data_IF_240136183367
#
_entry.id   IF_240136183367
#
_cell.length_a   1.000
_cell.length_b   1.000
_cell.length_c   1.000
_cell.angle_alpha   90.00
_cell.angle_beta   90.00
_cell.angle_gamma   90.00
#
_symmetry.space_group_name_H-M   'P 1'
#
loop_
_entity.id
_entity.type
_entity.pdbx_description
1 polymer ?
#
# COMPACT_ATOMS: atom_id res chain seq x y z
N UNK A 1 -15.13 12.51 71.77
CA UNK A 1 -15.44 13.41 70.72
C UNK A 1 -13.72 13.11 70.05
N UNK A 2 -14.35 13.05 68.58
CA UNK A 2 -13.64 12.67 66.95
C UNK A 2 -12.17 12.22 67.32
N UNK A 3 -12.52 10.81 67.05
CA UNK A 3 -11.48 10.25 66.08
C UNK A 3 -10.60 10.39 64.72
N UNK A 4 -9.71 11.01 64.57
CA UNK A 4 -9.70 10.92 62.98
C UNK A 4 -8.99 9.57 62.08
N UNK A 5 -9.72 9.44 61.23
CA UNK A 5 -9.40 7.89 60.72
C UNK A 5 -8.27 8.64 59.64
N UNK A 6 -7.28 7.38 59.49
CA UNK A 6 -6.35 7.63 58.21
C UNK A 6 -7.10 7.22 57.06
N UNK A 7 -6.93 8.35 55.99
CA UNK A 7 -7.15 6.91 54.50
C UNK A 7 -6.25 7.12 53.84
N UNK A 8 -5.58 5.91 53.70
CA UNK A 8 -4.48 5.72 52.69
C UNK A 8 -5.44 5.74 51.19
N UNK A 9 -4.65 7.00 50.35
CA UNK A 9 -5.05 6.52 49.25
C UNK A 9 -3.95 6.41 48.26
N UNK A 10 -4.59 4.86 48.10
CA UNK A 10 -3.86 4.16 46.75
C UNK A 10 -4.70 5.06 45.24
N UNK A 11 -3.23 5.41 45.26
CA UNK A 11 -3.39 6.06 43.73
C UNK A 11 -3.31 4.76 42.44
N UNK A 12 -4.34 3.93 42.21
CA UNK A 12 -3.81 2.99 41.20
C UNK A 12 -3.81 4.01 39.68
N UNK A 13 -2.10 3.89 39.56
CA UNK A 13 -1.81 4.54 38.26
C UNK A 13 -3.04 3.79 37.03
N UNK A 14 -3.77 4.40 36.48
CA UNK A 14 -3.85 3.96 35.12
C UNK A 14 -3.39 3.99 33.80
N UNK A 15 -2.00 3.55 33.28
CA UNK A 15 -1.51 3.47 32.14
C UNK A 15 -2.64 3.16 31.28
N UNK A 16 -2.60 3.85 30.65
CA UNK A 16 -3.70 4.27 29.55
C UNK A 16 -2.25 4.12 28.54
N UNK A 17 -1.60 2.51 27.99
CA UNK A 17 -0.89 2.09 27.41
C UNK A 17 -1.98 2.72 25.97
N UNK A 18 -1.82 3.82 25.44
CA UNK A 18 -2.16 4.44 23.61
C UNK A 18 -1.45 3.57 22.57
N UNK A 19 -1.59 2.46 22.34
CA UNK A 19 -0.92 1.85 21.28
C UNK A 19 -1.36 2.61 20.34
N UNK A 20 -0.41 4.07 20.01
CA UNK A 20 -0.69 4.71 18.68
C UNK A 20 -0.75 3.65 17.37
N UNK A 21 -1.50 3.45 16.71
CA UNK A 21 -0.97 2.64 15.51
C UNK A 21 -0.40 3.82 14.95
N UNK A 22 0.65 3.78 14.35
CA UNK A 22 1.60 4.60 13.53
C UNK A 22 1.03 4.22 11.78
N UNK A 23 -0.10 5.12 12.02
CA UNK A 23 -0.45 5.41 10.06
C UNK A 23 1.06 6.21 10.09
N UNK A 24 1.40 5.38 9.22
CA UNK A 24 2.50 6.20 8.19
C UNK A 24 1.54 7.07 7.06
N UNK A 25 0.68 8.10 7.66
CA UNK A 25 0.13 8.92 7.14
C UNK A 25 0.73 9.81 6.11
N UNK A 26 -0.31 10.19 5.07
CA UNK A 26 0.48 10.93 4.07
C UNK A 26 0.16 12.34 4.58
N UNK A 27 0.85 13.43 4.18
CA UNK A 27 1.37 14.69 4.51
C UNK A 27 0.54 15.71 4.06
N UNK A 28 0.58 15.37 2.28
CA UNK A 28 -0.07 16.45 1.20
C UNK A 28 0.19 15.41 0.05
N UNK A 29 -0.18 16.05 -0.91
CA UNK A 29 -0.45 15.57 -2.15
C UNK A 29 0.04 16.91 -3.70
N UNK A 30 0.55 16.68 -4.38
CA UNK A 30 0.90 17.34 -5.61
C UNK A 30 -1.19 18.73 -5.78
N UNK A 31 -1.17 19.84 -5.85
CA UNK A 31 -2.13 20.59 -5.58
C UNK A 31 -2.54 20.70 -7.37
N UNK A 32 -1.78 20.43 -8.37
CA UNK A 32 -1.39 20.73 -9.56
C UNK A 32 -1.41 22.15 -9.65
N UNK A 33 -1.63 22.22 -11.18
CA UNK A 33 -2.65 21.33 -12.20
C UNK A 33 -2.23 20.34 -12.55
N UNK A 34 -2.93 19.12 -12.69
CA UNK A 34 -2.78 18.03 -13.75
C UNK A 34 -2.56 17.73 -14.57
N UNK A 35 -1.75 17.35 -15.59
CA UNK A 35 -1.07 17.51 -17.18
C UNK A 35 -1.37 16.43 -17.47
N UNK A 36 -1.87 16.04 -19.01
CA UNK A 36 -1.02 14.68 -19.53
C UNK A 36 -0.06 13.70 -19.47
N UNK A 37 1.19 14.74 -18.99
CA UNK A 37 2.57 14.30 -18.45
C UNK A 37 2.74 13.13 -17.51
N UNK A 38 1.51 13.47 -16.67
CA UNK A 38 1.51 12.14 -15.90
C UNK A 38 0.32 11.58 -15.89
N UNK A 39 -0.46 11.62 -16.80
CA UNK A 39 -1.94 11.02 -17.35
C UNK A 39 -3.03 11.90 -16.46
N UNK A 40 -3.05 12.71 -16.17
CA UNK A 40 -3.84 13.48 -14.93
C UNK A 40 -3.74 13.12 -13.61
N UNK A 41 -2.49 12.69 -13.17
CA UNK A 41 -2.68 12.17 -11.72
C UNK A 41 -1.55 13.20 -11.09
N UNK A 42 -1.45 13.49 -10.01
CA UNK A 42 -0.73 14.06 -8.87
C UNK A 42 0.60 13.88 -9.21
N UNK A 43 1.70 14.92 -9.77
CA UNK A 43 2.95 14.86 -9.61
C UNK A 43 3.72 13.76 -8.59
N UNK A 44 3.35 13.79 -7.10
CA UNK A 44 3.96 13.21 -5.89
C UNK A 44 2.95 13.38 -5.04
N UNK A 45 3.30 12.56 -4.01
CA UNK A 45 2.68 12.27 -2.48
C UNK A 45 4.15 12.26 -1.51
N UNK A 46 3.16 13.30 -0.45
CA UNK A 46 4.31 13.67 0.92
C UNK A 46 4.05 12.93 1.79
N UNK A 47 5.11 12.11 2.48
CA UNK A 47 4.66 11.43 3.81
C UNK A 47 4.64 12.60 5.10
N UNK A 48 4.54 12.25 6.27
CA UNK A 48 4.81 13.18 7.55
C UNK A 48 6.17 13.63 7.58
N UNK A 49 7.46 12.76 6.82
CA UNK A 49 8.69 13.43 7.37
C UNK A 49 9.42 14.31 6.55
N UNK A 50 8.04 15.47 5.47
CA UNK A 50 8.45 15.61 4.40
C UNK A 50 9.25 15.26 3.32
N UNK A 51 9.33 14.12 2.94
CA UNK A 51 9.76 13.33 1.69
C UNK A 51 8.12 12.97 0.44
N UNK A 52 8.81 13.51 -0.28
CA UNK A 52 7.93 13.41 -1.53
C UNK A 52 8.44 12.24 -2.17
N UNK A 53 7.79 11.48 -2.82
CA UNK A 53 7.24 10.53 -4.33
C UNK A 53 6.81 11.02 -5.21
N UNK A 54 7.60 10.76 -6.49
CA UNK A 54 6.96 10.97 -7.56
C UNK A 54 6.49 9.74 -8.37
N UNK A 55 5.45 10.27 -8.78
CA UNK A 55 5.15 9.04 -9.87
C UNK A 55 5.92 8.44 -10.82
N UNK A 56 6.03 7.13 -10.74
CA UNK A 56 7.48 6.25 -11.09
C UNK A 56 7.41 6.06 -12.09
N UNK A 57 7.81 7.12 -13.57
CA UNK A 57 7.75 7.02 -14.76
C UNK A 57 9.04 6.19 -16.17
N UNK A 58 10.07 6.32 -15.16
CA UNK A 58 11.00 6.13 -15.22
C UNK A 58 11.64 4.81 -16.27
N UNK A 59 11.86 4.48 -17.15
CA UNK A 59 11.99 3.19 -17.67
C UNK A 59 13.60 2.46 -17.59
N UNK A 60 14.48 3.16 -16.43
CA UNK A 60 15.62 3.00 -16.45
C UNK A 60 15.68 1.37 -15.34
N UNK A 61 16.66 0.63 -15.74
CA UNK A 61 16.80 -1.07 -15.84
C UNK A 61 17.39 -1.11 -14.72
N UNK A 62 16.99 -1.99 -13.36
CA UNK A 62 18.07 -1.90 -12.01
C UNK A 62 19.21 -3.33 -12.55
N UNK A 63 20.43 -2.71 -12.09
CA UNK A 63 21.34 -3.40 -12.36
C UNK A 63 21.38 -4.55 -11.40
N UNK A 64 20.72 -4.65 -10.07
CA UNK A 64 20.44 -5.60 -8.69
C UNK A 64 19.61 -6.61 -8.91
N UNK A 65 18.14 -6.65 -9.47
CA UNK A 65 17.21 -7.29 -10.33
C UNK A 65 17.22 -7.84 -11.50
N UNK A 66 16.88 -8.79 -11.86
CA UNK A 66 16.87 -9.39 -13.31
C UNK A 66 15.18 -9.00 -13.69
N UNK A 67 15.11 -9.21 -15.11
CA UNK A 67 14.26 -8.90 -15.61
C UNK A 67 13.34 -10.33 -15.59
N UNK A 68 11.77 -10.33 -16.02
CA UNK A 68 11.18 -11.24 -16.28
C UNK A 68 11.23 -11.28 -18.23
N UNK A 69 10.86 -12.76 -18.21
CA UNK A 69 10.51 -13.02 -19.87
C UNK A 69 9.55 -12.32 -20.26
N UNK A 70 9.75 -11.15 -21.42
CA UNK A 70 8.95 -10.29 -22.06
C UNK A 70 8.52 -9.06 -20.96
N UNK A 71 9.12 -8.66 -19.80
CA UNK A 71 9.16 -7.51 -18.92
C UNK A 71 10.69 -7.05 -18.46
N UNK A 72 10.95 -6.08 -19.05
CA UNK A 72 12.73 -5.41 -18.82
C UNK A 72 12.32 -5.18 -17.09
N UNK A 73 13.56 -5.18 -16.52
CA UNK A 73 13.44 -4.97 -15.02
C UNK A 73 13.61 -3.48 -14.47
N UNK A 74 12.87 -2.82 -15.08
CA UNK A 74 12.67 -0.96 -14.53
C UNK A 74 12.63 -1.19 -13.34
N UNK A 75 12.85 0.31 -13.07
CA UNK A 75 12.95 0.63 -11.29
C UNK A 75 11.36 0.86 -11.41
N UNK A 76 10.61 1.22 -12.07
CA UNK A 76 8.86 2.20 -12.02
C UNK A 76 8.40 0.59 -12.33
N UNK A 77 7.49 0.16 -11.65
CA UNK A 77 6.31 -1.20 -12.19
C UNK A 77 5.09 -0.58 -13.15
N UNK A 78 6.01 -0.89 -14.68
CA UNK A 78 5.91 -0.20 -16.17
C UNK A 78 5.23 -1.55 -16.74
N UNK A 79 4.50 -2.33 -16.41
CA UNK A 79 3.97 -3.32 -16.74
C UNK A 79 3.06 -3.35 -18.26
N UNK A 80 4.25 -4.01 -19.26
CA UNK A 80 3.54 -4.35 -20.94
C UNK A 80 2.16 -4.88 -20.67
N UNK A 81 1.31 -4.32 -21.49
CA UNK A 81 -0.34 -4.80 -21.84
C UNK A 81 -0.71 -4.80 -23.31
N UNK A 82 -0.75 -5.88 -23.95
CA UNK A 82 -0.99 -6.28 -25.08
C UNK A 82 -2.12 -4.95 -25.23
N UNK A 83 -2.12 -4.16 -26.52
CA UNK A 83 -3.27 -3.55 -26.85
C UNK A 83 -3.45 -1.72 -25.68
N UNK A 84 -2.55 -2.05 -24.78
CA UNK A 84 -3.18 -0.58 -23.69
C UNK A 84 -1.95 -0.22 -23.68
N UNK A 85 -0.61 -1.18 -23.14
CA UNK A 85 0.82 -0.22 -23.40
C UNK A 85 1.84 -1.06 -23.87
N UNK A 86 2.43 -0.77 -24.74
CA UNK A 86 3.80 -0.95 -25.23
C UNK A 86 4.96 -0.07 -24.86
N UNK A 87 5.66 -1.09 -23.94
CA UNK A 87 6.79 -0.26 -23.22
C UNK A 87 7.92 -0.22 -24.69
N UNK A 88 8.09 -0.22 -26.04
CA UNK A 88 9.15 -0.34 -26.74
C UNK A 88 8.82 1.32 -27.27
N UNK A 89 7.02 1.88 -27.17
CA UNK A 89 6.40 3.26 -27.49
C UNK A 89 6.73 3.69 -26.68
N UNK A 90 7.01 5.06 -26.82
CA UNK A 90 6.74 6.56 -25.73
C UNK A 90 5.52 6.46 -24.85
N UNK A 91 5.96 6.81 -23.60
CA UNK A 91 4.51 6.90 -22.78
C UNK A 91 4.01 8.37 -22.98
N UNK A 92 2.79 8.19 -23.55
CA UNK A 92 1.54 9.21 -23.98
C UNK A 92 0.18 8.75 -23.49
N UNK A 93 -0.19 9.54 -22.66
CA UNK A 93 -1.26 9.34 -21.97
C UNK A 93 -2.30 9.89 -23.31
N UNK A 94 -4.17 9.35 -23.67
CA UNK A 94 -3.97 8.10 -22.93
C UNK A 94 -3.56 7.01 -23.81
N UNK A 95 -2.90 6.94 -25.39
CA UNK A 95 -3.06 6.19 -26.26
C UNK A 95 -1.94 4.90 -25.93
N UNK A 96 -0.52 4.92 -25.03
CA UNK A 96 -0.01 4.41 -24.32
C UNK A 96 0.34 4.39 -22.84
N UNK A 97 -0.23 3.84 -22.29
CA UNK A 97 0.03 4.08 -20.82
C UNK A 97 -0.79 3.08 -19.78
N UNK A 98 0.66 2.97 -19.00
CA UNK A 98 -0.02 1.42 -18.32
C UNK A 98 -1.38 1.62 -17.49
N UNK A 99 -2.07 0.65 -17.16
CA UNK A 99 -3.61 0.86 -16.95
C UNK A 99 -3.29 0.84 -15.20
N UNK A 100 -1.93 0.41 -14.23
CA UNK A 100 -1.66 0.90 -13.53
C UNK A 100 0.08 1.48 -12.99
N UNK A 101 0.32 2.18 -12.37
CA UNK A 101 1.51 3.07 -11.81
C UNK A 101 1.25 3.21 -10.29
N UNK A 102 2.60 3.66 -9.59
CA UNK A 102 2.95 3.52 -8.45
C UNK A 102 4.31 4.89 -8.27
N UNK A 103 3.42 6.04 -7.02
CA UNK A 103 4.08 6.70 -6.34
C UNK A 103 5.44 5.74 -5.41
N UNK A 104 4.91 4.86 -4.82
CA UNK A 104 5.37 3.86 -4.17
C UNK A 104 4.79 2.74 -3.77
N UNK A 105 5.82 1.68 -4.44
CA UNK A 105 5.26 0.41 -4.15
C UNK A 105 6.70 -0.64 -3.71
N UNK A 106 6.04 -1.21 -2.43
CA UNK A 106 6.91 -1.90 -2.08
C UNK A 106 6.32 -3.49 -1.83
N UNK A 107 6.80 -4.53 -2.46
CA UNK A 107 6.32 -6.06 -2.50
C UNK A 107 7.14 -6.92 -1.51
N UNK A 108 7.11 -7.94 -0.96
CA UNK A 108 7.89 -8.93 -0.41
C UNK A 108 6.99 -10.71 0.07
N UNK A 109 8.04 -11.29 -0.43
CA UNK A 109 7.35 -12.65 0.27
C UNK A 109 8.18 -13.20 1.13
N UNK A 110 7.78 -14.36 1.57
CA UNK A 110 8.26 -14.70 2.95
C UNK A 110 8.16 -16.93 2.63
N UNK A 111 9.13 -17.39 2.05
CA UNK A 111 8.45 -18.64 1.97
C UNK A 111 9.02 -19.39 3.18
N UNK A 112 7.89 -20.25 3.40
CA UNK A 112 8.02 -21.35 4.52
C UNK A 112 9.11 -21.57 4.95
N UNK A 113 9.37 -21.76 6.13
CA UNK A 113 10.50 -22.10 6.82
C UNK A 113 10.72 -23.71 6.99
N UNK A 114 10.96 -24.55 6.41
CA UNK A 114 10.76 -26.47 6.64
C UNK A 114 9.26 -26.33 6.32
N UNK A 115 9.35 -27.30 6.67
CA UNK A 115 7.86 -27.78 6.83
C UNK A 115 6.62 -27.09 7.80
N UNK A 116 6.67 -26.07 7.86
CA UNK A 116 6.05 -25.07 9.35
C UNK A 116 4.50 -24.89 8.90
N UNK A 117 4.74 -25.12 7.17
CA UNK A 117 3.14 -24.50 6.55
C UNK A 117 2.75 -23.02 7.28
N UNK A 118 3.45 -22.27 7.63
CA UNK A 118 3.66 -20.48 7.91
C UNK A 118 4.25 -20.16 6.99
N UNK A 119 3.47 -19.26 5.83
CA UNK A 119 3.82 -18.75 4.41
C UNK A 119 3.51 -17.25 4.67
N UNK A 120 4.17 -16.49 3.69
CA UNK A 120 4.16 -15.50 3.46
C UNK A 120 4.03 -15.08 1.98
N UNK A 121 2.83 -15.41 1.45
CA UNK A 121 3.12 -15.31 -0.14
C UNK A 121 3.24 -13.99 -0.92
N UNK A 122 2.21 -13.20 -0.60
CA UNK A 122 2.37 -11.90 -0.96
C UNK A 122 2.17 -10.97 0.46
N UNK A 123 2.79 -10.11 0.49
CA UNK A 123 3.04 -8.84 1.26
C UNK A 123 2.98 -7.35 0.01
N UNK A 124 1.79 -6.53 -0.48
CA UNK A 124 1.86 -5.20 -0.95
C UNK A 124 1.95 -3.98 -0.02
N UNK A 125 2.97 -3.01 -0.14
CA UNK A 125 1.91 -1.93 0.50
C UNK A 125 2.27 -0.77 -1.10
N UNK A 126 1.65 0.13 -0.76
CA UNK A 126 1.56 1.11 -2.28
C UNK A 126 0.58 2.24 -2.40
N UNK A 127 1.14 3.27 -3.29
CA UNK A 127 -0.11 4.12 -3.22
C UNK A 127 0.37 4.55 -4.36
N UNK A 128 -1.01 3.79 -5.48
CA UNK A 128 -1.32 3.39 -7.10
C UNK A 128 -2.03 4.44 -7.57
N UNK A 129 -1.84 4.60 -8.88
CA UNK A 129 -2.63 5.53 -9.70
C UNK A 129 -3.14 4.63 -10.79
N UNK A 130 -4.69 4.06 -10.82
CA UNK A 130 -5.12 3.27 -11.44
C UNK A 130 -6.42 3.83 -12.02
N UNK A 131 -7.13 3.59 -12.95
CA UNK A 131 -8.64 4.29 -13.79
C UNK A 131 -9.97 2.99 -13.17
N UNK A 132 -10.76 4.18 -12.71
CA UNK A 132 -12.17 3.32 -12.29
C UNK A 132 -12.63 2.02 -13.14
N UNK A 133 -12.45 2.30 -14.14
CA UNK A 133 -12.54 1.04 -15.57
C UNK A 133 -11.74 0.48 -16.16
N UNK A 134 -10.12 0.41 -15.27
CA UNK A 134 -8.93 -0.47 -15.52
C UNK A 134 -8.16 0.22 -17.15
N UNK A 135 -8.87 0.46 -17.59
CA UNK A 135 -8.24 0.86 -18.58
C UNK A 135 -7.74 2.54 -18.34
N UNK A 136 -6.87 3.43 -19.46
CA UNK A 136 -6.20 4.62 -19.78
C UNK A 136 -7.44 5.09 -19.83
N UNK A 137 -8.19 5.86 -19.24
CA UNK A 137 -9.10 6.49 -19.97
C UNK A 137 -9.21 8.15 -19.18
N UNK A 138 -9.32 9.54 -20.06
CA UNK A 138 -9.35 10.46 -19.35
C UNK A 138 -10.62 10.96 -18.25
N UNK A 139 -10.55 11.04 -17.28
CA UNK A 139 -11.52 11.30 -16.20
C UNK A 139 -11.94 10.56 -15.38
N UNK A 140 -11.26 9.26 -15.42
CA UNK A 140 -11.46 7.91 -14.79
C UNK A 140 -10.21 7.72 -13.45
N UNK A 141 -9.34 8.68 -13.73
CA UNK A 141 -8.24 8.92 -12.79
C UNK A 141 -8.52 8.28 -11.31
N UNK A 142 -7.90 6.97 -10.66
CA UNK A 142 -8.25 7.34 -9.36
C UNK A 142 -6.75 7.04 -8.60
N UNK A 143 -6.33 7.20 -7.36
CA UNK A 143 -5.56 7.15 -6.50
C UNK A 143 -6.01 6.70 -5.47
N UNK A 144 -5.16 5.50 -4.89
CA UNK A 144 -5.58 5.37 -3.37
C UNK A 144 -4.27 4.52 -2.91
N UNK A 145 -4.15 4.28 -0.95
CA UNK A 145 -2.88 3.21 -0.59
C UNK A 145 -3.37 1.89 -0.78
N UNK A 146 -2.42 1.22 -0.55
CA UNK A 146 -2.75 -0.61 -0.28
C UNK A 146 -1.99 -1.22 0.47
N UNK A 147 -3.04 -1.93 1.40
CA UNK A 147 -2.15 -2.89 2.04
C UNK A 147 -2.80 -4.31 1.40
N UNK A 148 -2.07 -5.02 1.17
CA UNK A 148 -2.33 -6.27 0.59
C UNK A 148 -1.25 -7.67 1.41
N UNK A 149 -2.18 -8.24 1.94
CA UNK A 149 -1.50 -9.35 2.91
C UNK A 149 -2.31 -10.96 2.32
N UNK A 150 -1.24 -11.62 1.97
CA UNK A 150 -1.56 -13.49 1.68
C UNK A 150 -0.61 -14.25 2.17
N UNK A 151 -1.61 -14.72 3.42
CA UNK A 151 -0.38 -15.56 3.50
C UNK A 151 -0.91 -17.11 4.24
N UNK A 152 -0.21 -18.42 4.09
CA UNK A 152 -0.27 -19.37 4.34
C UNK A 152 -0.38 -19.80 6.00
N UNK A 153 -0.85 -20.13 6.63
CA UNK A 153 -1.21 -20.67 8.25
C UNK A 153 -1.50 -22.28 8.46
N UNK A 154 -0.78 -23.09 9.36
CA UNK A 154 -1.37 -24.28 9.22
C UNK A 154 -2.50 -24.94 10.68
N UNK A 155 -3.11 -24.02 11.40
CA UNK A 155 -3.75 -24.10 12.14
C UNK A 155 -4.89 -22.39 12.17
N UNK A 156 -6.07 -23.15 12.56
CA UNK A 156 -7.15 -22.38 13.10
C UNK A 156 -6.72 -21.53 14.27
N UNK A 157 -6.83 -20.30 14.34
CA UNK A 157 -6.78 -19.05 15.61
C UNK A 157 -6.92 -17.95 15.27
N UNK A 158 -6.49 -17.26 16.13
CA UNK A 158 -5.84 -15.50 15.88
C UNK A 158 -4.26 -15.54 15.73
N UNK A 159 -4.26 -14.80 14.64
CA UNK A 159 -3.18 -14.10 13.97
C UNK A 159 -3.01 -12.57 14.26
N UNK A 160 -1.86 -12.12 14.92
CA UNK A 160 -1.68 -10.99 14.72
C UNK A 160 -0.49 -10.40 13.49
N UNK A 161 -0.90 -9.99 12.50
CA UNK A 161 0.47 -9.20 11.67
C UNK A 161 0.54 -8.13 11.95
N UNK A 162 1.73 -7.75 12.11
CA UNK A 162 2.50 -6.36 11.94
C UNK A 162 3.22 -6.03 10.78
N UNK A 163 3.17 -4.70 10.45
CA UNK A 163 3.26 -4.11 8.66
C UNK A 163 4.25 -3.22 9.36
N UNK A 164 4.62 -2.19 8.54
CA UNK A 164 5.27 -0.84 8.68
C UNK A 164 4.09 0.02 8.62
N UNK A 165 2.82 -0.41 8.62
CA UNK A 165 1.89 0.87 8.40
C UNK A 165 0.86 0.48 9.07
N UNK A 166 0.93 -0.59 10.36
CA UNK A 166 0.11 -1.05 11.43
C UNK A 166 0.09 -2.45 12.01
N UNK A 167 -1.41 -2.87 12.60
CA UNK A 167 -1.15 -4.06 12.76
C UNK A 167 -2.61 -5.01 12.67
N UNK A 168 -2.55 -6.26 11.91
CA UNK A 168 -4.16 -6.75 11.54
C UNK A 168 -4.00 -7.85 12.41
N UNK A 169 -5.55 -8.00 13.08
CA UNK A 169 -5.87 -9.22 13.94
C UNK A 169 -6.82 -9.86 13.15
N UNK A 170 -6.40 -11.09 12.61
CA UNK A 170 -7.29 -11.91 11.74
C UNK A 170 -7.73 -13.16 12.72
N UNK A 171 -8.84 -13.77 13.01
CA UNK A 171 -9.17 -14.89 13.59
C UNK A 171 -9.63 -15.29 12.12
N UNK A 172 -8.43 -16.96 12.12
CA UNK A 172 -8.66 -17.84 11.30
C UNK A 172 -9.75 -19.23 11.58
N UNK A 173 -10.62 -19.25 10.66
CA UNK A 173 -11.69 -20.67 10.97
C UNK A 173 -11.06 -21.95 10.16
N UNK A 174 -10.09 -21.38 9.28
CA UNK A 174 -10.09 -22.55 8.19
C UNK A 174 -8.41 -22.76 7.97
N UNK A 175 -7.51 -23.24 8.07
CA UNK A 175 -6.32 -23.31 8.20
C UNK A 175 -6.21 -23.73 6.66
N UNK A 176 -4.77 -23.56 5.43
CA UNK A 176 -3.89 -24.03 4.52
C UNK A 176 -3.69 -22.58 4.31
N UNK A 177 -3.76 -22.78 2.89
CA UNK A 177 -2.90 -21.48 1.98
C UNK A 177 -3.86 -20.39 1.85
N UNK A 178 -3.26 -19.21 2.03
CA UNK A 178 -4.14 -17.91 2.09
C UNK A 178 -5.41 -17.73 3.04
N UNK A 179 -5.04 -18.70 3.76
CA UNK A 179 -5.89 -18.35 5.17
C UNK A 179 -6.15 -17.46 5.46
N UNK A 180 -5.28 -16.54 5.38
CA UNK A 180 -5.24 -15.10 5.53
C UNK A 180 -5.10 -14.54 4.43
N UNK A 181 -6.34 -13.00 4.08
CA UNK A 181 -6.17 -13.07 2.28
C UNK A 181 -7.13 -11.60 2.97
N UNK A 182 -6.22 -10.46 2.96
CA UNK A 182 -6.29 -8.93 3.17
C UNK A 182 -6.37 -8.36 2.07
N UNK A 183 -7.10 -7.29 1.61
CA UNK A 183 -6.41 -5.86 0.60
C UNK A 183 -7.74 -5.39 1.66
N UNK A 184 -7.06 -4.10 1.52
CA UNK A 184 -7.33 -2.93 2.08
C UNK A 184 -6.98 -1.53 0.94
N UNK A 185 -7.87 -1.49 0.47
CA UNK A 185 -7.61 0.22 -0.19
C UNK A 185 -8.23 1.24 0.70
N UNK A 186 -7.44 2.05 0.57
CA UNK A 186 -7.67 3.39 1.76
C UNK A 186 -7.53 4.47 0.64
N UNK A 187 -8.74 5.74 0.73
CA UNK A 187 -8.81 6.59 0.30
C UNK A 187 -9.09 6.58 -1.48
N UNK A 188 -9.86 5.77 -1.80
CA UNK A 188 -10.45 5.76 -3.17
C UNK A 188 -11.44 6.74 -3.14
N UNK A 189 -11.14 8.19 -3.49
CA UNK A 189 -12.31 9.41 -3.74
C UNK A 189 -12.97 8.68 -5.31
N UNK A 190 -13.91 9.71 -5.77
CA UNK A 190 -14.09 10.04 -6.67
C UNK A 190 -12.91 10.39 -7.68
N UNK A 191 -13.54 9.68 -8.63
CA UNK A 191 -12.48 9.92 -10.13
C UNK A 191 -11.91 11.83 -10.14
N UNK A 192 -10.47 11.58 -10.14
CA UNK A 192 -9.77 13.22 -9.98
C UNK A 192 -9.57 13.53 -8.49
N UNK A 193 -10.10 12.64 -7.62
CA UNK A 193 -9.65 13.30 -6.40
C UNK A 193 -8.89 12.64 -5.53
N UNK A 194 -8.01 13.13 -5.20
CA UNK A 194 -6.58 12.44 -4.87
C UNK A 194 -6.59 12.83 -3.33
N UNK A 195 -6.71 13.65 -2.86
CA UNK A 195 -6.40 14.13 -1.38
C UNK A 195 -7.01 12.55 -0.43
N UNK A 196 -8.15 11.72 -1.13
CA UNK A 196 -8.08 10.66 -0.43
C UNK A 196 -7.26 9.49 0.19
N UNK A 197 -6.01 9.79 -0.82
CA UNK A 197 -5.08 8.56 -0.14
C UNK A 197 -4.21 9.05 1.03
N UNK A 198 -4.53 10.33 1.25
CA UNK A 198 -3.90 11.18 2.78
C UNK A 198 -4.92 10.55 3.84
N UNK A 199 -5.95 9.77 3.75
CA UNK A 199 -6.90 9.20 5.16
C UNK A 199 -8.11 10.07 5.58
#
# INVERSE_FOLDING_TARGET
MNTWSRRALLAAGFSLTVTSAAFAALSDVDPGPYTFATGGYPMWYKDSLDQSLELCQSRATSTRAPGAPGAPAYMCTLLPEPGIYDDALPLVFPDNWPPEMFWFLAETSIPQVGNSGYELEVYVAGIEAAFAAENPVDGDQQSFARIRIRASVPRTGTYTITHPYGVETVNVTTAGRRAINITRDIGIGAPGNFQGALG
#
